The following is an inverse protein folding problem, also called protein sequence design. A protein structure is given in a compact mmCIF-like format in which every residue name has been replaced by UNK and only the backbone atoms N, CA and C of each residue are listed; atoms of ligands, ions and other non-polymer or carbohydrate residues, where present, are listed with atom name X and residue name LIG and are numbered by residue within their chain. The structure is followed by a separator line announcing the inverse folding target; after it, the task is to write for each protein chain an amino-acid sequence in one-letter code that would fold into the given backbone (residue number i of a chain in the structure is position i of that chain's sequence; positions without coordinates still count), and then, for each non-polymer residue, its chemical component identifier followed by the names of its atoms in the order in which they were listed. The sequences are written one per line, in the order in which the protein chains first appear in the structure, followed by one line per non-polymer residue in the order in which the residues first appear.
data_IF_473658163855
#
_entry.id   IF_473658163855
#
_cell.length_a   1.000
_cell.length_b   1.000
_cell.length_c   1.000
_cell.angle_alpha   90.00
_cell.angle_beta   90.00
_cell.angle_gamma   90.00
#
_symmetry.space_group_name_H-M   'P 1'
#
loop_
_entity.id
_entity.type
_entity.pdbx_description
1 polymer ?
#
# COMPACT_ATOMS: atom_id res chain seq x y z
N UNK A 1 -4.64 -15.24 5.46
CA UNK A 1 -5.17 -13.75 4.50
C UNK A 1 -4.68 -14.85 3.19
N UNK A 2 -5.53 -14.74 2.09
CA UNK A 2 -5.60 -14.77 0.45
C UNK A 2 -6.25 -13.71 -0.44
N UNK A 3 -5.39 -14.15 -1.94
CA UNK A 3 -5.92 -12.54 -2.66
C UNK A 3 -6.89 -13.52 -2.79
N UNK A 4 -7.90 -11.97 -3.30
CA UNK A 4 -9.30 -12.44 -3.04
C UNK A 4 -9.57 -12.14 -4.62
N UNK A 5 -9.21 -11.55 -5.58
CA UNK A 5 -9.52 -11.40 -6.99
C UNK A 5 -8.43 -11.65 -8.27
N UNK A 6 -8.50 -11.65 -9.11
CA UNK A 6 -7.73 -11.43 -10.19
C UNK A 6 -6.68 -13.03 -10.41
N UNK A 7 -5.63 -12.63 -10.87
CA UNK A 7 -4.83 -13.77 -12.25
C UNK A 7 -4.21 -14.93 -10.41
N UNK A 8 -4.16 -14.35 -9.25
CA UNK A 8 -3.53 -14.48 -8.49
C UNK A 8 -4.79 -15.44 -7.60
N UNK A 9 -6.01 -15.25 -7.78
CA UNK A 9 -7.11 -15.22 -6.77
C UNK A 9 -7.29 -16.83 -6.00
N UNK A 10 -7.44 -16.90 -5.04
CA UNK A 10 -7.17 -17.80 -3.82
C UNK A 10 -5.97 -18.48 -3.44
N UNK A 11 -4.95 -17.74 -3.64
CA UNK A 11 -3.89 -17.93 -3.19
C UNK A 11 -3.47 -17.60 -2.11
N UNK A 12 -2.86 -18.45 -1.04
CA UNK A 12 -2.87 -18.04 0.96
C UNK A 12 -1.35 -17.60 1.16
N UNK A 13 -1.42 -16.32 1.11
CA UNK A 13 -0.06 -16.05 1.58
C UNK A 13 0.09 -16.25 2.96
N UNK A 14 1.76 -16.56 3.14
CA UNK A 14 2.47 -16.84 4.24
C UNK A 14 2.56 -15.73 5.28
N UNK A 15 1.97 -15.70 6.21
CA UNK A 15 1.50 -14.82 7.62
C UNK A 15 2.86 -15.07 8.69
N UNK A 16 2.90 -13.60 9.41
CA UNK A 16 4.38 -14.14 10.55
C UNK A 16 3.88 -15.24 11.54
N UNK A 17 4.51 -15.91 11.77
CA UNK A 17 4.29 -16.70 13.43
C UNK A 17 3.95 -15.93 14.70
N UNK A 18 4.33 -14.64 14.74
CA UNK A 18 4.04 -13.70 16.08
C UNK A 18 3.08 -12.57 15.07
N UNK A 19 2.01 -12.63 16.30
CA UNK A 19 0.80 -11.82 16.32
C UNK A 19 0.99 -9.64 16.27
N UNK A 20 2.59 -9.83 15.81
CA UNK A 20 2.86 -8.24 15.92
C UNK A 20 2.84 -7.69 14.44
N UNK A 21 2.40 -8.16 13.68
CA UNK A 21 1.82 -7.63 12.38
C UNK A 21 0.15 -7.92 12.56
N UNK A 22 -0.73 -6.75 12.17
CA UNK A 22 -2.17 -6.85 12.45
C UNK A 22 -2.11 -6.62 10.49
N UNK A 23 -2.79 -7.98 9.98
CA UNK A 23 -2.90 -8.03 8.14
C UNK A 23 -4.17 -7.17 8.51
N UNK A 24 -4.61 -6.33 7.06
CA UNK A 24 -5.67 -5.57 7.14
C UNK A 24 -6.58 -7.28 6.48
N UNK A 25 -7.83 -7.05 7.71
CA UNK A 25 -8.66 -7.99 7.15
C UNK A 25 -9.53 -8.47 5.75
N UNK A 26 -9.12 -9.06 5.33
CA UNK A 26 -9.90 -10.06 3.91
C UNK A 26 -10.93 -8.72 3.38
N UNK A 27 -11.94 -8.62 4.54
CA UNK A 27 -13.04 -7.39 4.31
C UNK A 27 -12.43 -6.03 3.96
N UNK A 28 -11.83 -5.47 4.79
CA UNK A 28 -10.63 -4.37 5.18
C UNK A 28 -10.22 -4.04 3.12
N UNK A 29 -9.43 -5.23 2.75
CA UNK A 29 -8.98 -5.34 1.69
C UNK A 29 -9.98 -5.12 0.46
N UNK A 30 -11.24 -5.86 0.09
CA UNK A 30 -12.08 -6.23 -0.68
C UNK A 30 -13.15 -4.72 -0.48
N UNK A 31 -13.13 -3.85 0.52
CA UNK A 31 -13.34 -2.68 0.65
C UNK A 31 -12.44 -1.68 0.21
N UNK A 32 -11.23 -1.39 0.07
CA UNK A 32 -10.26 -0.96 -0.55
C UNK A 32 -10.42 -0.86 -1.92
N UNK A 33 -10.49 -2.17 -2.49
CA UNK A 33 -10.48 -2.71 -3.65
C UNK A 33 -11.59 -2.23 -4.66
N UNK A 34 -12.83 -2.10 -3.47
CA UNK A 34 -14.32 -1.72 -4.60
C UNK A 34 -14.37 -0.28 -4.15
N UNK A 35 -13.66 0.37 -3.94
CA UNK A 35 -13.71 1.49 -3.98
C UNK A 35 -12.76 2.52 -4.71
N UNK A 36 -11.66 1.53 -4.71
CA UNK A 36 -10.66 2.00 -6.49
C UNK A 36 -11.59 1.42 -7.26
N UNK A 37 -12.50 2.26 -7.80
CA UNK A 37 -13.43 2.04 -8.77
C UNK A 37 -12.66 2.71 -10.37
N UNK A 38 -12.99 1.53 -11.39
CA UNK A 38 -12.29 1.97 -12.40
C UNK A 38 -11.19 1.20 -12.78
N UNK A 39 -10.82 0.42 -13.86
CA UNK A 39 -9.77 -0.51 -14.30
C UNK A 39 -8.72 0.91 -14.29
N UNK A 40 -7.82 0.01 -13.03
CA UNK A 40 -6.23 0.68 -12.93
C UNK A 40 -5.21 -0.52 -13.09
N UNK A 41 -5.82 -1.20 -14.52
CA UNK A 41 -4.91 -2.01 -15.03
C UNK A 41 -4.15 -0.74 -15.59
N UNK A 42 -2.50 -1.56 -15.70
CA UNK A 42 -1.78 -1.02 -15.66
C UNK A 42 -0.97 0.41 -15.15
N UNK A 43 -1.62 -0.01 -13.29
CA UNK A 43 -1.26 1.04 -12.39
C UNK A 43 0.42 0.73 -12.10
N UNK A 44 1.13 2.05 -12.08
CA UNK A 44 1.91 1.46 -11.03
C UNK A 44 1.61 1.62 -9.53
N UNK A 45 1.92 0.62 -8.76
CA UNK A 45 1.80 0.88 -7.27
C UNK A 45 3.12 1.36 -6.17
N UNK A 46 3.11 1.58 -5.16
CA UNK A 46 3.86 1.34 -4.12
C UNK A 46 3.12 1.15 -2.71
N UNK A 47 3.22 -0.39 -2.10
CA UNK A 47 3.02 -0.67 -0.16
C UNK A 47 3.83 -0.25 0.21
N UNK A 48 3.83 0.87 0.60
CA UNK A 48 4.86 1.44 1.80
C UNK A 48 5.55 0.95 3.09
N UNK A 49 4.30 0.49 3.50
CA UNK A 49 4.50 -0.91 5.01
C UNK A 49 3.82 -1.82 4.74
N UNK A 50 4.80 -2.75 3.19
CA UNK A 50 4.07 -3.87 3.21
C UNK A 50 3.87 -5.22 4.11
N UNK A 51 3.94 -4.70 5.00
CA UNK A 51 4.44 -6.36 5.72
C UNK A 51 4.46 -7.65 5.60
N UNK A 52 3.37 -8.33 4.64
CA UNK A 52 3.16 -9.62 3.92
C UNK A 52 3.36 -9.19 2.68
N UNK A 53 2.71 -7.89 2.26
CA UNK A 53 2.66 -7.46 0.63
C UNK A 53 0.99 -8.15 0.56
N UNK A 54 0.23 -8.10 1.30
CA UNK A 54 -1.00 -8.09 1.02
C UNK A 54 -1.45 -7.45 -0.11
N UNK A 55 -1.34 -6.05 0.31
CA UNK A 55 -2.09 -5.20 -0.99
C UNK A 55 -1.63 -4.82 -2.21
N UNK A 56 -0.51 -5.00 -2.34
CA UNK A 56 0.32 -4.77 -3.31
C UNK A 56 0.25 -6.37 -3.88
N UNK A 57 0.30 -7.40 -3.51
CA UNK A 57 0.27 -8.25 -4.56
C UNK A 57 -1.49 -8.83 -5.15
N UNK A 58 -2.31 -8.08 -4.10
CA UNK A 58 -3.81 -8.01 -4.33
C UNK A 58 -4.07 -6.85 -5.82
N UNK A 59 -3.05 -5.60 -5.68
CA UNK A 59 -3.01 -4.84 -6.87
C UNK A 59 -2.66 -5.89 -8.22
N UNK A 60 -1.38 -6.40 -7.96
CA UNK A 60 -1.25 -7.17 -8.88
C UNK A 60 -1.86 -7.84 -9.43
N UNK A 61 -2.42 -8.96 -8.60
CA UNK A 61 -3.69 -9.76 -9.15
C UNK A 61 -4.43 -9.17 -9.88
N UNK A 62 -5.16 -7.57 -9.61
CA UNK A 62 -5.83 -7.39 -10.60
C UNK A 62 -5.52 -6.23 -11.76
N UNK A 63 -4.26 -6.98 -12.17
CA UNK A 63 -4.20 -6.42 -13.02
C UNK A 63 -2.98 -5.17 -13.26
N UNK A 64 -2.89 -4.86 -11.98
CA UNK A 64 -1.52 -3.59 -11.57
C UNK A 64 0.08 -3.88 -12.61
N UNK A 65 0.72 -2.95 -13.26
CA UNK A 65 1.76 -3.49 -14.62
C UNK A 65 2.71 -3.46 -13.29
N UNK A 66 2.75 -2.89 -12.12
CA UNK A 66 3.78 -3.09 -11.22
C UNK A 66 3.86 -2.99 -9.28
N UNK A 67 4.44 -3.44 -9.16
CA UNK A 67 4.26 -2.96 -7.57
C UNK A 67 5.44 -2.42 -6.85
N UNK A 68 5.99 -1.79 -6.05
CA UNK A 68 7.04 -1.41 -4.99
C UNK A 68 6.31 -2.08 -3.77
N UNK A 69 6.88 -2.69 -3.09
CA UNK A 69 7.07 -3.47 -1.82
C UNK A 69 8.22 -3.11 -0.79
N UNK A 70 7.81 -1.94 0.54
CA UNK A 70 8.46 -1.75 1.09
C UNK A 70 8.22 -1.81 2.33
N UNK A 71 9.76 -2.20 3.25
CA UNK A 71 9.34 -2.07 4.51
C UNK A 71 10.52 -2.32 5.25
N UNK A 72 10.87 -2.00 6.58
CA UNK A 72 11.93 -1.79 7.45
C UNK A 72 11.98 -2.96 8.22
N UNK A 73 11.03 -3.87 8.30
CA UNK A 73 11.61 -5.06 9.04
C UNK A 73 12.37 -5.79 8.08
N UNK A 74 13.39 -6.73 8.41
CA UNK A 74 14.11 -8.26 8.19
C UNK A 74 12.99 -9.64 7.55
N UNK A 75 11.75 -9.67 8.81
CA UNK A 75 10.89 -10.66 8.88
C UNK A 75 10.16 -10.35 7.34
N UNK A 76 9.85 -8.94 7.75
CA UNK A 76 8.62 -8.67 6.59
C UNK A 76 8.90 -8.61 5.26
N UNK A 77 10.81 -8.73 5.03
CA UNK A 77 11.27 -8.28 3.54
C UNK A 77 11.45 -9.61 3.07
N UNK A 78 11.70 -10.54 4.08
CA UNK A 78 11.75 -12.14 3.50
C UNK A 78 10.42 -12.85 3.20
N UNK A 79 9.24 -12.38 4.41
CA UNK A 79 7.67 -12.98 4.26
C UNK A 79 7.07 -12.58 2.67
N UNK A 80 7.48 -10.86 1.99
CA UNK A 80 6.65 -10.27 0.91
C UNK A 80 7.51 -11.19 -0.19
N UNK A 81 8.77 -11.60 -0.09
CA UNK A 81 9.49 -12.26 -1.64
C UNK A 81 9.30 -13.64 -1.57
N UNK A 82 9.08 -14.49 -0.49
CA UNK A 82 8.01 -16.01 -0.40
C UNK A 82 6.78 -15.39 -0.65
N UNK A 83 5.99 -14.53 -0.40
CA UNK A 83 4.64 -14.14 -0.80
C UNK A 83 4.41 -14.27 -2.71
N UNK A 84 5.55 -12.87 -2.90
CA UNK A 84 5.48 -12.68 -4.47
C UNK A 84 5.87 -14.18 -5.08
N UNK A 85 7.13 -14.59 -4.91
CA UNK A 85 7.42 -16.34 -5.73
C UNK A 85 6.20 -17.11 -5.27
N UNK A 86 5.38 -17.54 -4.53
CA UNK A 86 4.60 -18.18 -4.39
C UNK A 86 3.08 -17.78 -5.46
N UNK A 87 3.08 -16.19 -5.76
CA UNK A 87 2.40 -15.66 -6.49
C UNK A 87 2.93 -16.20 -7.99
N UNK A 88 3.63 -16.11 -7.93
CA UNK A 88 4.49 -15.95 -9.57
C UNK A 88 4.63 -14.71 -9.87
N UNK A 89 4.82 -13.70 -8.98
CA UNK A 89 4.53 -12.14 -9.47
C UNK A 89 6.18 -11.71 -9.27
N UNK A 90 7.10 -11.83 -9.50
CA UNK A 90 8.50 -11.53 -9.32
C UNK A 90 8.85 -10.27 -10.45
N UNK A 91 8.40 -10.74 -11.69
CA UNK A 91 8.73 -9.69 -12.77
C UNK A 91 7.98 -8.20 -12.57
N UNK A 92 6.46 -8.14 -11.74
CA UNK A 92 6.12 -7.48 -11.69
C UNK A 92 6.24 -6.71 -9.90
N UNK A 93 7.12 -7.07 -9.41
CA UNK A 93 7.55 -6.66 -8.14
C UNK A 93 9.07 -6.25 -8.01
N UNK A 94 8.79 -5.45 -6.91
CA UNK A 94 10.24 -4.39 -6.80
C UNK A 94 10.12 -4.76 -4.97
N UNK A 95 11.25 -5.38 -4.47
CA UNK A 95 11.40 -4.90 -2.76
C UNK A 95 12.50 -4.09 -2.66
N UNK A 96 12.12 -3.17 -1.85
CA UNK A 96 13.05 -1.87 -1.50
C UNK A 96 12.79 -1.98 -0.18
N UNK A 97 13.97 -2.74 0.41
CA UNK A 97 14.11 -2.68 1.41
C UNK A 97 14.68 -0.82 2.20
N UNK A 98 14.14 -0.76 3.73
CA UNK A 98 14.36 0.43 4.61
C UNK A 98 13.11 1.19 5.37
N UNK A 99 13.36 1.99 5.99
CA UNK A 99 11.82 2.91 6.17
C UNK A 99 11.75 4.10 4.88
N UNK A 100 10.72 4.41 5.68
CA UNK A 100 9.87 4.59 4.31
C UNK A 100 10.59 5.99 3.20
N UNK A 101 10.83 7.15 4.50
CA UNK A 101 11.72 8.22 4.06
C UNK A 101 12.83 7.99 3.07
N UNK A 102 13.80 6.67 3.24
CA UNK A 102 14.62 6.35 2.45
C UNK A 102 14.11 5.81 1.27
N UNK A 103 13.05 5.45 1.15
CA UNK A 103 12.31 4.89 0.06
C UNK A 103 11.90 5.62 -0.76
N UNK A 104 11.07 6.38 -0.47
CA UNK A 104 10.28 7.66 -0.90
C UNK A 104 11.20 8.20 -1.84
N UNK A 105 12.57 8.80 -1.32
CA UNK A 105 13.61 9.63 -1.87
C UNK A 105 14.37 9.01 -2.85
N UNK A 106 14.27 7.52 -2.92
CA UNK A 106 15.06 6.43 -3.99
C UNK A 106 14.12 7.08 -5.35
N UNK A 107 13.13 6.35 -4.70
CA UNK A 107 11.53 6.37 -5.90
C UNK A 107 11.95 8.02 -6.58
N UNK A 108 11.60 9.07 -5.73
CA UNK A 108 11.87 10.77 -6.50
C UNK A 108 13.49 10.71 -7.37
N UNK A 109 14.43 10.27 -6.58
CA UNK A 109 15.94 10.24 -7.27
C UNK A 109 15.30 9.94 -8.69
N UNK A 110 14.95 8.66 -9.05
CA UNK A 110 14.36 7.84 -10.01
C UNK A 110 13.22 8.38 -11.22
N UNK A 111 12.43 9.46 -10.48
CA UNK A 111 11.77 10.43 -11.24
C UNK A 111 10.19 9.27 -11.79
N UNK A 112 10.22 8.31 -11.05
CA UNK A 112 8.55 7.42 -10.74
C UNK A 112 7.83 8.08 -10.54
N UNK A 113 6.89 7.99 -11.35
CA UNK A 113 5.70 7.94 -10.95
C UNK A 113 4.24 7.13 -10.38
N UNK A 114 3.51 7.21 -9.40
CA UNK A 114 2.90 6.30 -8.79
C UNK A 114 1.47 6.56 -9.00
N UNK A 115 0.50 5.57 -9.05
CA UNK A 115 -0.62 5.58 -9.24
C UNK A 115 -1.74 5.51 -8.57
N UNK A 116 -1.07 4.21 -7.13
CA UNK A 116 -1.58 4.12 -5.89
C UNK A 116 -0.88 4.05 -5.26
N UNK A 117 -0.55 4.56 -4.26
CA UNK A 117 0.01 4.09 -2.42
C UNK A 117 -0.40 3.70 -1.84
N UNK A 118 -0.26 2.66 -1.04
CA UNK A 118 -1.44 2.03 0.21
C UNK A 118 -0.43 2.33 1.81
N UNK A 119 -0.80 3.08 2.54
CA UNK A 119 -0.25 3.20 3.60
C UNK A 119 -0.78 3.15 4.74
N UNK A 120 -0.15 1.93 5.56
CA UNK A 120 -0.69 1.29 6.82
C UNK A 120 0.64 1.15 7.51
N UNK A 121 1.14 2.28 8.22
CA UNK A 121 2.17 2.33 8.84
C UNK A 121 1.66 2.33 10.30
N UNK A 122 2.64 1.65 11.00
CA UNK A 122 2.59 1.49 12.54
C UNK A 122 2.12 2.08 13.18
N UNK A 123 0.90 2.36 13.96
CA UNK A 123 0.46 3.16 14.93
C UNK A 123 1.22 4.47 15.42
N UNK A 124 2.19 5.37 14.54
CA UNK A 124 3.01 6.53 15.37
C UNK A 124 2.31 7.69 15.04
N UNK A 125 2.27 9.12 15.52
CA UNK A 125 1.95 10.13 15.71
C UNK A 125 2.82 10.72 14.44
N UNK A 126 2.45 11.53 13.60
CA UNK A 126 3.55 12.16 12.36
C UNK A 126 3.42 11.16 11.21
N UNK A 127 3.70 9.90 11.07
CA UNK A 127 3.84 9.01 9.78
C UNK A 127 3.25 9.35 8.93
N UNK A 128 1.99 9.81 8.64
CA UNK A 128 0.73 10.02 7.66
C UNK A 128 1.70 11.57 6.97
N UNK A 129 1.49 12.44 7.89
CA UNK A 129 2.33 13.62 7.44
C UNK A 129 3.37 13.41 6.79
N UNK A 130 4.73 12.83 7.23
CA UNK A 130 5.44 13.00 6.70
C UNK A 130 5.56 12.09 5.31
N UNK A 131 5.26 10.81 5.51
CA UNK A 131 4.65 10.59 3.78
C UNK A 131 4.11 11.56 3.02
N UNK A 132 3.18 11.77 3.41
CA UNK A 132 2.33 12.55 2.61
C UNK A 132 3.40 14.58 1.95
N UNK A 133 3.99 14.63 2.73
CA UNK A 133 5.14 16.03 2.68
C UNK A 133 6.01 15.11 1.71
N UNK A 134 7.04 13.89 1.89
CA UNK A 134 7.85 13.60 1.23
C UNK A 134 7.14 12.87 -0.43
N UNK A 135 5.85 12.49 -0.62
CA UNK A 135 5.07 12.30 -1.81
C UNK A 135 5.22 13.39 -2.21
N UNK A 136 4.83 14.78 -2.01
CA UNK A 136 4.55 15.73 -2.33
C UNK A 136 5.58 16.85 -3.15
N UNK A 137 6.84 16.46 -2.13
CA UNK A 137 8.32 17.27 -2.28
C UNK A 137 8.65 16.36 -3.57
N UNK A 138 8.74 15.04 -3.56
CA UNK A 138 9.38 13.93 -4.59
C UNK A 138 8.19 14.53 -5.79
N UNK A 139 7.45 14.89 -6.17
CA UNK A 139 6.64 14.68 -7.23
C UNK A 139 5.89 13.33 -7.52
N UNK A 140 5.47 12.21 -6.51
CA UNK A 140 5.54 11.23 -6.66
C UNK A 140 4.44 10.32 -7.82
N UNK A 141 3.33 11.28 -6.60
CA UNK A 141 1.92 11.09 -7.24
C UNK A 141 1.55 11.08 -8.61
N UNK A 142 1.32 10.49 -9.57
CA UNK A 142 0.34 10.60 -10.79
C UNK A 142 -0.17 11.25 -10.64
N UNK A 143 -0.76 11.74 -11.88
CA UNK A 143 -1.63 13.29 -12.22
C UNK A 143 -3.23 12.67 -11.61
N UNK A 144 -3.84 11.41 -11.95
CA UNK A 144 -4.68 10.97 -11.71
C UNK A 144 -4.80 10.03 -10.35
N UNK A 145 -3.22 10.02 -9.73
CA UNK A 145 -2.88 8.99 -8.96
C UNK A 145 -3.98 9.06 -7.14
N UNK A 146 -3.43 8.00 -6.42
CA UNK A 146 -4.46 8.52 -5.40
C UNK A 146 -3.17 7.86 -4.01
N UNK A 147 -4.03 8.39 -2.83
CA UNK A 147 -3.10 7.93 -2.01
C UNK A 147 -4.14 7.42 -1.02
N UNK A 148 -3.48 5.70 -0.51
CA UNK A 148 -4.92 5.22 0.34
C UNK A 148 -4.66 5.00 1.92
N UNK A 149 -4.68 5.64 2.80
CA UNK A 149 -4.47 5.35 4.16
C UNK A 149 -5.17 4.59 4.91
N UNK A 150 -4.85 3.57 5.58
CA UNK A 150 -5.67 2.57 6.11
C UNK A 150 -4.94 3.10 7.91
N UNK A 151 -6.14 3.80 8.70
CA UNK A 151 -5.65 3.82 10.03
C UNK A 151 -7.20 3.58 10.57
N UNK A 152 -7.13 3.81 12.42
CA UNK A 152 -7.79 3.65 13.21
C UNK A 152 -8.76 5.03 12.94
N UNK A 153 -10.10 4.64 13.30
CA UNK A 153 -11.18 5.73 13.19
C UNK A 153 -11.01 6.74 14.38
N UNK A 154 -10.39 6.39 15.40
CA UNK A 154 -10.16 7.50 16.79
C UNK A 154 -8.83 8.47 16.10
N UNK A 155 -8.14 7.86 15.38
CA UNK A 155 -6.93 8.54 15.01
C UNK A 155 -7.37 9.45 13.47
N UNK A 156 -8.08 10.42 13.29
CA UNK A 156 -8.49 10.97 12.39
C UNK A 156 -7.61 11.94 11.39
N UNK A 157 -7.68 11.80 10.22
CA UNK A 157 -6.40 12.01 9.20
C UNK A 157 -7.26 13.61 9.18
N UNK A 158 -5.73 14.50 8.76
CA UNK A 158 -6.77 16.03 8.53
C UNK A 158 -7.31 15.68 6.85
N UNK A 159 -8.23 16.54 6.42
CA UNK A 159 -8.80 16.85 5.18
C UNK A 159 -7.76 16.77 3.86
N UNK A 160 -6.66 17.86 4.36
CA UNK A 160 -5.82 18.15 3.22
C UNK A 160 -4.42 17.99 4.59
N UNK A 161 -3.72 16.79 3.27
CA UNK A 161 -2.57 16.56 3.96
C UNK A 161 -1.71 16.95 2.88
N UNK A 162 -0.95 18.05 2.92
CA UNK A 162 0.37 18.28 2.40
C UNK A 162 -0.53 19.18 0.76
N UNK A 163 -1.24 19.08 0.16
CA UNK A 163 -2.42 19.31 -0.51
C UNK A 163 -2.62 18.94 -0.61
N UNK A 164 -2.70 17.39 -0.56
CA UNK A 164 -3.64 16.32 -1.34
C UNK A 164 -5.04 16.22 -0.58
N UNK A 165 -6.28 16.41 -0.74
CA UNK A 165 -7.37 16.38 -0.32
C UNK A 165 -8.05 15.34 -0.48
N UNK A 166 -9.11 14.75 0.87
CA UNK A 166 -10.24 13.88 0.85
C UNK A 166 -10.93 13.90 0.15
N UNK A 167 -10.84 12.70 -1.09
CA UNK A 167 -11.72 12.32 -2.31
C UNK A 167 -12.64 11.31 -1.42
N UNK A 168 -12.72 10.43 -0.62
CA UNK A 168 -13.49 9.69 -0.20
C UNK A 168 -12.43 8.89 1.02
N UNK A 169 -13.66 9.12 2.36
CA UNK A 169 -13.71 8.14 3.68
C UNK A 169 -14.44 6.84 3.84
N UNK A 170 -14.25 6.17 4.10
CA UNK A 170 -15.24 4.75 4.95
C UNK A 170 -14.66 4.02 5.74
N UNK A 171 -15.80 3.90 6.66
CA UNK A 171 -15.27 3.06 8.04
C UNK A 171 -15.16 1.22 8.19
N UNK A 172 -15.31 0.87 8.85
CA UNK A 172 -15.16 -0.76 8.57
C UNK A 172 -14.72 -1.10 10.21
N UNK A 173 -15.58 -1.34 10.96
CA UNK A 173 -15.31 -1.40 12.72
C UNK A 173 -14.24 -0.86 13.23
N UNK A 174 -13.20 -0.29 13.66
CA UNK A 174 -11.99 0.39 14.19
C UNK A 174 -11.24 0.78 13.18
N UNK A 175 -11.16 0.29 12.03
CA UNK A 175 -10.44 0.76 10.66
C UNK A 175 -10.94 1.41 10.06
N UNK A 176 -10.56 2.81 9.50
CA UNK A 176 -10.95 3.95 8.55
C UNK A 176 -10.15 3.56 7.15
N UNK A 177 -10.51 4.22 6.32
CA UNK A 177 -9.76 3.85 5.05
C UNK A 177 -10.26 5.28 3.93
N UNK A 178 -9.60 6.26 4.41
CA UNK A 178 -9.29 7.47 3.43
C UNK A 178 -8.51 7.61 2.49
N UNK A 179 -8.75 8.77 1.39
CA UNK A 179 -8.37 8.37 0.12
C UNK A 179 -8.00 9.81 -0.16
N UNK A 180 -6.74 10.26 -0.73
CA UNK A 180 -6.55 11.32 -1.00
C UNK A 180 -6.33 11.51 -2.32
N UNK A 181 -6.10 13.01 -2.85
CA UNK A 181 -5.52 12.78 -4.44
C UNK A 181 -5.72 14.20 -4.82
#
# INVERSE_FOLDING_TARGET
MRIITGDFKGRRLEMPENNNIRPTTEKVKEAIFSIIVGNREDAVCVDLFAGTGNLGLEALSRGAEKCYFADNSRESLDLIKRNIAMCKADEWSTVIPGDFEKVLTRLGERGEKIDIFFLDPPYKKGLYERCFELIREFDLLAEEGIIIAEHNVRDKLAEDLSGFEIIKERSYGTVAISIYG
#
